data_IF_638882263182
#
_entry.id   IF_638882263182
#
_cell.length_a   1.000
_cell.length_b   1.000
_cell.length_c   1.000
_cell.angle_alpha   90.00
_cell.angle_beta   90.00
_cell.angle_gamma   90.00
#
_symmetry.space_group_name_H-M   'P 1'
#
loop_
_entity.id
_entity.type
_entity.pdbx_description
1 polymer ?
#
# COMPACT_ATOMS: atom_id res chain seq x y z
N UNK A 1 -46.91 -73.95 5.00
CA UNK A 1 -46.22 -73.06 5.63
C UNK A 1 -44.77 -72.20 4.61
N UNK A 2 -44.45 -72.81 3.88
CA UNK A 2 -43.24 -71.76 2.90
C UNK A 2 -43.35 -70.79 2.17
N UNK A 3 -44.48 -70.87 1.51
CA UNK A 3 -45.34 -69.99 0.71
C UNK A 3 -45.97 -68.74 1.34
N UNK A 4 -46.00 -68.30 2.60
CA UNK A 4 -46.67 -67.36 3.01
C UNK A 4 -45.56 -66.09 3.34
N UNK A 5 -44.13 -66.72 3.87
CA UNK A 5 -43.52 -66.09 4.16
C UNK A 5 -42.62 -65.42 3.02
N UNK A 6 -42.35 -66.47 1.77
CA UNK A 6 -42.14 -65.03 0.58
C UNK A 6 -42.94 -64.28 -0.23
N UNK A 7 -44.12 -64.29 0.09
CA UNK A 7 -44.70 -63.19 -0.42
C UNK A 7 -44.67 -62.05 0.53
N UNK A 8 -44.50 -62.16 1.68
CA UNK A 8 -44.91 -61.09 3.06
C UNK A 8 -42.72 -60.24 2.44
N UNK A 9 -42.04 -61.28 2.46
CA UNK A 9 -40.44 -60.88 2.16
C UNK A 9 -40.49 -59.65 0.95
N UNK A 10 -41.00 -60.55 0.16
CA UNK A 10 -41.13 -59.63 -1.49
C UNK A 10 -42.39 -58.20 -1.40
N UNK A 11 -43.09 -58.62 -0.70
CA UNK A 11 -43.85 -56.96 -0.88
C UNK A 11 -42.76 -56.34 0.18
N UNK A 12 -42.62 -56.46 1.30
CA UNK A 12 -41.57 -55.48 1.44
C UNK A 12 -40.67 -54.94 1.07
N UNK A 13 -39.61 -56.06 0.49
CA UNK A 13 -38.66 -55.50 -0.14
C UNK A 13 -39.20 -54.68 -1.42
N UNK A 14 -40.08 -54.89 -1.29
CA UNK A 14 -40.50 -54.00 -3.29
C UNK A 14 -41.00 -52.58 -2.15
N UNK A 15 -41.92 -52.41 -1.61
CA UNK A 15 -42.30 -51.12 -0.50
C UNK A 15 -40.83 -50.37 -0.52
N UNK A 16 -40.21 -51.23 0.09
CA UNK A 16 -38.70 -50.34 0.22
C UNK A 16 -37.98 -49.82 -0.53
N UNK A 17 -38.17 -50.69 -1.80
CA UNK A 17 -37.46 -50.11 -3.32
C UNK A 17 -38.37 -48.84 -3.75
N UNK A 18 -39.42 -48.82 -3.83
CA UNK A 18 -40.31 -47.83 -4.29
C UNK A 18 -40.56 -46.74 -3.35
N UNK A 19 -40.10 -46.81 -1.79
CA UNK A 19 -39.34 -45.76 -1.10
C UNK A 19 -38.20 -45.18 -1.50
N UNK A 20 -37.73 -46.05 -1.41
CA UNK A 20 -36.15 -45.54 -2.11
C UNK A 20 -36.32 -44.53 -3.37
N UNK A 21 -36.70 -45.24 -4.08
CA UNK A 21 -37.19 -44.21 -4.90
C UNK A 21 -37.44 -43.59 -5.63
N UNK A 22 -38.79 -43.00 -4.43
CA UNK A 22 -39.48 -41.72 -4.13
C UNK A 22 -39.04 -40.56 -3.27
N UNK A 23 -37.92 -41.40 -2.53
CA UNK A 23 -36.95 -40.28 -1.84
C UNK A 23 -35.59 -39.68 -3.10
N UNK A 24 -35.27 -40.58 -3.46
CA UNK A 24 -34.22 -40.46 -4.53
C UNK A 24 -34.81 -39.31 -5.87
N UNK A 25 -36.22 -39.51 -6.32
CA UNK A 25 -36.96 -38.78 -7.22
C UNK A 25 -37.26 -37.45 -6.67
N UNK A 26 -37.64 -37.09 -5.01
CA UNK A 26 -38.11 -36.18 -4.45
C UNK A 26 -36.39 -34.98 -3.98
N UNK A 27 -35.61 -36.17 -3.94
CA UNK A 27 -34.07 -35.48 -4.09
C UNK A 27 -33.49 -34.75 -5.63
N UNK A 28 -33.74 -35.54 -6.82
CA UNK A 28 -33.66 -34.95 -7.90
C UNK A 28 -34.63 -33.79 -8.24
N UNK A 29 -35.65 -33.65 -7.95
CA UNK A 29 -36.78 -33.04 -8.17
C UNK A 29 -36.54 -31.78 -7.41
N UNK A 30 -36.27 -31.82 -5.90
CA UNK A 30 -35.58 -31.08 -5.05
C UNK A 30 -34.49 -29.83 -5.75
N UNK A 31 -33.36 -31.02 -6.32
CA UNK A 31 -32.46 -30.42 -7.00
C UNK A 31 -32.21 -29.62 -8.08
N UNK A 32 -33.44 -29.86 -9.28
CA UNK A 32 -33.94 -29.09 -10.05
C UNK A 32 -34.73 -27.77 -10.26
N UNK A 33 -35.26 -27.66 -8.83
CA UNK A 33 -35.77 -26.65 -8.37
C UNK A 33 -35.29 -25.50 -7.49
N UNK A 34 -33.88 -25.75 -7.13
CA UNK A 34 -32.86 -24.57 -6.59
C UNK A 34 -32.50 -24.46 -7.58
N UNK A 35 -32.94 -22.94 -8.30
CA UNK A 35 -31.65 -22.25 -9.78
C UNK A 35 -30.88 -22.34 -8.77
N UNK A 36 -29.88 -22.75 -9.81
CA UNK A 36 -28.18 -22.37 -9.26
C UNK A 36 -27.99 -20.71 -9.18
N UNK A 37 -27.06 -20.47 -8.23
CA UNK A 37 -26.84 -19.22 -7.69
C UNK A 37 -26.24 -18.63 -8.96
N UNK A 38 -26.79 -17.34 -9.12
CA UNK A 38 -26.53 -16.56 -10.61
C UNK A 38 -24.80 -16.55 -10.50
N UNK A 39 -24.53 -16.94 -11.79
CA UNK A 39 -23.01 -16.72 -11.96
C UNK A 39 -22.84 -15.02 -11.51
N UNK A 40 -21.97 -14.62 -10.70
CA UNK A 40 -21.76 -13.01 -10.33
C UNK A 40 -20.99 -13.06 -11.65
N UNK A 41 -21.85 -11.99 -12.44
CA UNK A 41 -20.84 -11.63 -14.10
C UNK A 41 -19.35 -11.46 -12.87
N UNK A 42 -18.09 -11.33 -13.84
CA UNK A 42 -16.88 -10.88 -13.18
C UNK A 42 -17.24 -9.42 -13.40
N UNK A 43 -16.76 -8.69 -11.92
CA UNK A 43 -16.65 -7.34 -12.27
C UNK A 43 -15.10 -7.00 -12.86
N UNK A 44 -15.79 -6.12 -14.07
CA UNK A 44 -14.88 -5.83 -15.01
C UNK A 44 -15.12 -4.10 -14.86
N UNK A 45 -13.31 -3.56 -14.13
CA UNK A 45 -12.98 -2.46 -13.79
C UNK A 45 -12.90 -1.71 -14.96
N UNK A 46 -13.62 -0.44 -15.48
CA UNK A 46 -13.18 -0.22 -16.95
C UNK A 46 -12.02 0.71 -16.73
N UNK A 47 -11.30 0.65 -17.53
CA UNK A 47 -10.11 1.93 -17.82
C UNK A 47 -10.21 2.93 -17.02
N UNK A 48 -9.29 3.99 -17.00
CA UNK A 48 -9.09 5.74 -15.78
C UNK A 48 -10.11 6.22 -17.33
N UNK A 49 -11.48 7.09 -16.87
CA UNK A 49 -12.14 7.58 -18.05
C UNK A 49 -13.55 8.07 -17.27
N UNK A 50 -14.25 9.08 -17.58
CA UNK A 50 -15.29 9.53 -16.75
C UNK A 50 -16.59 8.42 -17.64
N UNK A 51 -16.11 7.40 -18.56
CA UNK A 51 -17.64 6.88 -18.98
C UNK A 51 -17.70 5.55 -19.07
N UNK A 52 -18.06 4.93 -18.69
CA UNK A 52 -18.22 3.10 -18.54
C UNK A 52 -17.77 2.56 -20.09
N UNK A 53 -17.17 1.71 -20.50
CA UNK A 53 -16.49 1.17 -21.85
C UNK A 53 -15.36 2.16 -21.73
N UNK A 54 -15.07 2.97 -21.67
CA UNK A 54 -14.07 3.65 -22.27
C UNK A 54 -12.56 2.91 -22.98
N UNK A 55 -11.86 3.24 -23.72
CA UNK A 55 -10.67 2.55 -24.37
C UNK A 55 -9.68 2.86 -23.33
N UNK A 56 -8.75 2.20 -22.64
CA UNK A 56 -7.38 2.17 -22.42
C UNK A 56 -7.03 3.64 -22.79
N UNK A 57 -6.46 4.82 -21.41
CA UNK A 57 -5.50 5.50 -22.37
C UNK A 57 -4.35 5.04 -23.15
N UNK A 58 -3.66 5.24 -24.03
CA UNK A 58 -1.92 5.05 -24.48
C UNK A 58 -1.09 6.19 -23.98
N UNK A 59 -0.05 5.10 -23.80
CA UNK A 59 1.06 5.87 -23.12
C UNK A 59 1.85 6.27 -24.15
N UNK A 60 2.14 7.81 -24.67
CA UNK A 60 2.66 8.99 -25.86
C UNK A 60 3.75 9.67 -25.24
N UNK A 61 4.30 9.39 -24.32
CA UNK A 61 4.68 10.91 -24.02
C UNK A 61 6.76 9.95 -23.79
N UNK A 62 7.25 9.07 -24.33
CA UNK A 62 8.31 8.45 -24.11
C UNK A 62 8.88 7.72 -25.24
N UNK A 63 10.20 7.51 -25.32
CA UNK A 63 10.93 5.93 -25.67
C UNK A 63 12.04 5.89 -24.68
N UNK A 64 12.11 4.73 -24.75
CA UNK A 64 13.19 4.58 -23.85
C UNK A 64 14.21 3.32 -24.40
N UNK A 65 15.65 3.66 -25.24
CA UNK A 65 16.47 3.11 -25.75
C UNK A 65 17.84 2.54 -24.41
N UNK A 66 18.48 1.55 -25.21
CA UNK A 66 19.49 1.23 -24.64
C UNK A 66 20.70 2.25 -23.95
N UNK A 67 20.64 3.31 -25.52
CA UNK A 67 21.73 4.50 -25.54
C UNK A 67 21.58 5.57 -24.61
N UNK A 68 20.10 5.61 -24.00
CA UNK A 68 19.78 7.00 -22.99
C UNK A 68 19.66 6.32 -21.31
N UNK A 69 20.65 5.22 -21.27
CA UNK A 69 20.54 5.13 -19.88
C UNK A 69 22.03 4.77 -19.73
N UNK A 70 22.37 4.96 -18.70
CA UNK A 70 23.59 5.12 -17.81
C UNK A 70 24.40 3.52 -17.74
N UNK A 71 25.42 3.27 -18.48
CA UNK A 71 25.94 1.78 -18.41
C UNK A 71 26.43 1.29 -17.47
N UNK A 72 27.07 2.32 -16.41
CA UNK A 72 27.58 1.87 -15.35
C UNK A 72 27.41 1.91 -14.02
N UNK A 73 25.58 2.23 -13.62
CA UNK A 73 25.30 2.71 -12.60
C UNK A 73 23.67 2.65 -12.55
N UNK A 74 22.85 1.65 -12.15
CA UNK A 74 21.42 1.91 -12.06
C UNK A 74 20.99 3.24 -11.48
N UNK A 75 21.77 3.25 -10.01
CA UNK A 75 22.09 4.37 -9.14
C UNK A 75 21.72 5.40 -10.31
N UNK A 76 22.90 6.51 -10.96
CA UNK A 76 22.80 7.48 -11.53
C UNK A 76 21.97 7.92 -12.32
N UNK A 77 21.24 5.94 -12.73
CA UNK A 77 20.28 6.40 -13.64
C UNK A 77 18.66 6.73 -13.35
N UNK A 78 18.83 6.22 -11.97
CA UNK A 78 17.61 6.60 -10.86
C UNK A 78 17.76 8.43 -10.75
N UNK A 79 18.85 8.43 -10.02
CA UNK A 79 19.02 9.72 -9.73
C UNK A 79 18.82 10.75 -10.86
N UNK A 80 18.86 10.62 -12.22
CA UNK A 80 18.84 11.21 -13.34
C UNK A 80 17.25 11.38 -13.24
N UNK A 81 16.55 10.17 -13.39
CA UNK A 81 14.86 10.23 -13.91
C UNK A 81 14.12 10.52 -12.95
N UNK A 82 14.60 10.31 -11.40
CA UNK A 82 13.99 11.16 -9.89
C UNK A 82 13.90 12.77 -10.21
N UNK A 83 15.47 12.90 -10.74
CA UNK A 83 15.51 14.41 -10.80
C UNK A 83 14.47 15.33 -12.12
N UNK A 84 14.14 14.64 -12.90
CA UNK A 84 13.41 14.66 -14.26
C UNK A 84 11.66 14.64 -13.96
N UNK A 85 11.64 13.91 -12.74
CA UNK A 85 9.92 13.85 -12.19
C UNK A 85 9.93 15.04 -11.07
N UNK A 86 10.96 15.19 -10.61
CA UNK A 86 11.18 16.76 -9.54
C UNK A 86 11.15 18.12 -10.23
N UNK A 87 11.32 18.11 -11.84
CA UNK A 87 11.69 19.34 -12.73
C UNK A 87 9.98 19.38 -13.59
N UNK A 88 9.41 18.21 -13.51
CA UNK A 88 8.68 18.03 -14.79
C UNK A 88 7.24 18.73 -13.72
N UNK A 89 6.47 19.88 -14.95
CA UNK A 89 5.41 20.52 -14.50
C UNK A 89 4.38 20.30 -15.58
N UNK A 90 2.84 20.49 -15.62
CA UNK A 90 1.90 20.65 -16.40
C UNK A 90 2.15 22.26 -17.14
N UNK A 91 2.66 22.89 -18.14
CA UNK A 91 1.94 23.43 -18.88
C UNK A 91 1.03 23.93 -19.10
N UNK A 92 0.55 24.78 -18.55
CA UNK A 92 -0.84 25.19 -19.01
C UNK A 92 -0.92 26.01 -20.49
N UNK A 93 -1.42 25.75 -21.49
CA UNK A 93 -1.33 26.55 -22.72
C UNK A 93 -1.51 28.16 -22.81
N UNK A 94 -1.61 29.04 -21.68
CA UNK A 94 -2.19 30.44 -21.69
C UNK A 94 -0.53 31.13 -21.35
N UNK A 95 -0.63 32.66 -22.02
CA UNK A 95 0.62 33.46 -21.61
C UNK A 95 0.19 33.83 -20.17
N UNK A 96 -0.87 33.91 -19.54
CA UNK A 96 -1.21 34.75 -18.37
C UNK A 96 -1.42 33.20 -17.14
N UNK A 97 -0.69 32.19 -17.67
CA UNK A 97 -0.63 31.20 -16.24
C UNK A 97 -0.16 31.17 -14.94
N UNK A 98 -1.10 30.93 -14.04
CA UNK A 98 -0.50 31.11 -12.63
C UNK A 98 0.72 29.86 -12.46
N UNK A 99 1.59 29.96 -11.82
CA UNK A 99 2.75 29.12 -11.19
C UNK A 99 2.66 28.28 -11.95
N UNK A 100 3.99 27.25 -12.45
CA UNK A 100 3.91 25.99 -12.94
C UNK A 100 3.38 24.64 -11.92
N UNK A 101 2.57 24.20 -12.37
CA UNK A 101 1.96 23.00 -11.18
C UNK A 101 3.09 21.71 -11.67
N UNK A 102 3.17 20.98 -10.37
CA UNK A 102 4.26 20.08 -10.97
C UNK A 102 3.57 19.22 -11.19
N UNK A 103 4.26 18.35 -12.26
CA UNK A 103 3.32 17.22 -12.64
C UNK A 103 3.50 16.01 -11.71
N UNK A 104 4.39 15.69 -11.27
CA UNK A 104 4.75 14.48 -10.17
C UNK A 104 4.13 15.58 -8.83
N UNK A 105 3.39 15.49 -8.17
CA UNK A 105 3.67 15.72 -6.59
C UNK A 105 4.35 15.60 -5.83
N UNK A 106 4.57 14.25 -5.73
CA UNK A 106 5.51 13.39 -4.51
C UNK A 106 6.41 12.70 -5.29
N UNK A 107 7.42 12.83 -5.85
CA UNK A 107 8.11 12.20 -7.44
C UNK A 107 8.94 10.64 -6.06
N UNK A 108 9.18 11.47 -4.56
CA UNK A 108 10.03 10.20 -3.71
C UNK A 108 8.77 9.11 -3.19
N UNK A 109 7.41 9.39 -3.11
CA UNK A 109 6.38 8.39 -3.11
C UNK A 109 6.98 7.07 -3.64
N UNK A 110 6.93 6.11 -3.04
CA UNK A 110 6.92 4.79 -3.29
C UNK A 110 6.37 3.49 -2.88
N UNK A 111 5.80 2.65 -3.37
CA UNK A 111 5.64 1.50 -2.60
C UNK A 111 6.14 0.29 -2.24
N UNK A 112 6.53 0.27 -0.76
CA UNK A 112 7.31 -0.45 -0.44
C UNK A 112 6.60 -2.24 -0.01
N UNK A 113 7.06 -3.45 -0.62
CA UNK A 113 6.45 -4.50 -0.36
C UNK A 113 7.68 -5.55 0.17
N UNK A 114 7.07 -6.10 1.07
CA UNK A 114 7.60 -7.04 2.02
C UNK A 114 6.76 -8.38 2.21
N UNK A 115 7.60 -8.86 2.90
CA UNK A 115 6.74 -10.45 2.68
C UNK A 115 7.53 -11.25 4.26
N UNK A 116 6.44 -11.87 4.70
CA UNK A 116 6.65 -12.67 5.87
C UNK A 116 7.58 -14.25 5.67
N UNK A 117 8.47 -14.60 6.60
CA UNK A 117 8.77 -16.36 6.46
C UNK A 117 8.39 -16.83 7.44
N UNK A 118 8.06 -17.70 7.62
CA UNK A 118 8.01 -18.77 6.22
C UNK A 118 6.72 -18.84 5.87
N UNK A 119 5.47 -18.29 5.77
CA UNK A 119 4.66 -18.29 5.30
C UNK A 119 4.23 -17.36 3.93
N UNK A 120 5.64 -16.44 3.66
CA UNK A 120 5.51 -16.47 1.91
C UNK A 120 4.43 -14.83 2.13
N UNK A 121 3.76 -15.01 3.25
CA UNK A 121 3.02 -13.57 3.05
C UNK A 121 3.17 -12.16 2.67
N UNK A 122 2.93 -11.90 1.34
CA UNK A 122 2.97 -10.58 0.98
C UNK A 122 2.66 -9.28 1.46
N UNK A 123 3.19 -8.52 2.06
CA UNK A 123 2.25 -7.19 2.11
C UNK A 123 3.13 -5.44 2.30
N UNK A 124 2.46 -4.89 1.36
CA UNK A 124 2.65 -3.59 0.69
C UNK A 124 1.68 -2.06 1.45
N UNK A 125 3.07 -1.11 1.33
CA UNK A 125 2.59 0.20 1.15
C UNK A 125 3.15 1.33 0.97
N UNK A 126 2.82 2.58 1.03
CA UNK A 126 3.39 3.82 0.31
C UNK A 126 4.31 4.13 1.48
N UNK A 127 5.60 4.63 0.99
CA UNK A 127 6.48 5.40 1.95
C UNK A 127 7.27 6.41 1.11
N UNK A 128 8.12 7.27 1.56
CA UNK A 128 8.69 8.43 0.96
C UNK A 128 10.54 7.63 1.14
N UNK A 129 10.95 7.68 0.00
CA UNK A 129 12.12 7.84 -0.23
C UNK A 129 12.87 9.33 0.35
N UNK A 130 13.95 8.95 1.10
CA UNK A 130 14.66 10.28 1.53
C UNK A 130 16.11 10.54 1.42
N UNK A 131 16.64 9.41 0.62
CA UNK A 131 18.36 9.13 0.50
C UNK A 131 18.72 8.59 -0.51
N UNK A 132 19.46 8.65 -1.23
CA UNK A 132 20.38 7.52 -2.35
C UNK A 132 21.53 7.64 -1.57
N UNK A 133 22.18 7.12 -0.72
CA UNK A 133 23.36 6.78 0.32
C UNK A 133 24.41 6.20 -0.78
N UNK A 134 26.20 6.92 -0.39
CA UNK A 134 27.38 6.98 -0.84
C UNK A 134 27.29 5.36 -1.02
N UNK A 135 27.00 4.41 -0.55
CA UNK A 135 26.76 3.28 -1.17
C UNK A 135 26.28 2.57 -1.65
N UNK A 136 25.14 3.56 -2.78
CA UNK A 136 24.01 3.30 -3.85
C UNK A 136 22.82 2.60 -3.15
N UNK A 137 22.58 2.59 -1.67
CA UNK A 137 21.06 1.89 -1.19
C UNK A 137 20.13 3.00 -1.04
N UNK A 138 18.79 2.46 -1.29
CA UNK A 138 18.24 3.13 -1.45
C UNK A 138 17.14 3.68 0.10
N UNK A 139 17.39 4.69 0.56
CA UNK A 139 16.90 4.77 2.48
C UNK A 139 15.20 5.90 2.60
N UNK A 140 15.28 4.76 3.34
CA UNK A 140 13.63 5.37 3.65
C UNK A 140 13.34 5.27 5.15
N UNK A 141 13.03 6.05 5.59
CA UNK A 141 12.66 6.16 7.31
C UNK A 141 11.68 5.70 8.09
N UNK A 142 11.67 4.79 8.48
CA UNK A 142 10.01 4.29 9.24
C UNK A 142 9.95 3.64 11.11
N UNK A 143 8.82 3.24 11.14
CA UNK A 143 9.14 2.38 12.61
C UNK A 143 9.92 0.75 12.38
N UNK A 144 10.76 0.81 12.69
CA UNK A 144 11.36 -0.78 12.55
C UNK A 144 11.06 -1.73 14.22
N UNK A 145 10.24 -0.91 14.68
CA UNK A 145 9.83 -2.09 16.45
C UNK A 145 8.37 -2.42 15.34
N UNK A 146 7.21 -1.79 16.24
CA UNK A 146 6.32 -2.38 16.08
C UNK A 146 5.02 -2.25 14.57
N UNK A 147 5.90 -1.80 13.59
CA UNK A 147 5.16 -2.18 12.56
C UNK A 147 4.95 -3.76 11.81
N UNK A 148 4.12 -3.36 11.00
CA UNK A 148 3.81 -4.67 10.01
C UNK A 148 4.86 -5.27 8.75
N UNK A 149 5.68 -3.83 8.16
CA UNK A 149 6.71 -4.31 7.43
C UNK A 149 8.00 -4.49 8.01
N UNK A 150 8.47 -4.25 9.92
CA UNK A 150 8.90 -4.37 10.70
C UNK A 150 8.99 -6.06 10.69
N UNK A 151 8.00 -6.37 10.77
CA UNK A 151 7.72 -7.77 11.46
C UNK A 151 8.37 -8.77 10.27
N UNK A 152 8.23 -8.44 9.13
CA UNK A 152 8.01 -8.92 8.00
C UNK A 152 9.60 -9.25 8.12
N UNK A 153 10.18 -7.63 7.88
CA UNK A 153 12.06 -7.50 7.36
C UNK A 153 12.73 -8.57 8.67
N UNK A 154 12.36 -8.44 9.66
CA UNK A 154 13.24 -9.77 10.79
C UNK A 154 13.03 -10.84 10.41
N UNK A 155 12.16 -11.16 9.95
CA UNK A 155 11.94 -12.68 9.09
C UNK A 155 12.48 -12.98 7.84
N UNK A 156 12.68 -11.84 7.15
CA UNK A 156 12.84 -11.97 5.55
C UNK A 156 13.56 -10.47 5.42
N UNK A 157 15.27 -10.50 5.07
CA UNK A 157 15.49 -9.15 5.04
C UNK A 157 15.70 -8.62 3.55
N UNK A 158 14.40 -9.04 2.68
CA UNK A 158 14.28 -8.70 1.12
C UNK A 158 13.08 -7.68 1.27
N UNK A 159 13.50 -7.27 0.23
CA UNK A 159 12.40 -5.75 -0.30
C UNK A 159 12.08 -5.21 -1.76
N UNK A 160 11.31 -4.56 -1.65
CA UNK A 160 11.07 -4.22 -3.12
C UNK A 160 10.49 -2.91 -3.32
N UNK A 161 11.31 -1.87 -3.88
CA UNK A 161 10.93 -0.62 -4.10
C UNK A 161 10.03 -0.22 -5.09
N UNK A 162 8.78 0.29 -5.47
CA UNK A 162 8.08 0.74 -7.00
C UNK A 162 7.99 1.99 -6.88
N UNK A 163 8.09 2.90 -7.64
CA UNK A 163 8.21 4.36 -8.42
C UNK A 163 6.98 4.44 -9.52
N UNK A 164 6.04 5.05 -9.53
CA UNK A 164 5.16 5.14 -10.71
C UNK A 164 5.29 6.82 -10.56
N UNK A 165 5.43 7.34 -11.36
CA UNK A 165 5.64 8.35 -12.37
C UNK A 165 4.23 8.66 -13.51
N UNK A 166 3.17 8.88 -12.99
CA UNK A 166 2.14 8.50 -14.26
C UNK A 166 1.86 9.50 -15.33
N UNK A 167 2.33 11.09 -14.96
CA UNK A 167 2.34 11.98 -15.75
C UNK A 167 3.83 11.57 -16.78
N UNK A 168 4.58 11.08 -16.23
CA UNK A 168 6.11 10.91 -17.04
C UNK A 168 5.98 9.44 -18.07
N UNK A 169 4.70 8.44 -17.48
CA UNK A 169 4.81 7.06 -17.84
C UNK A 169 5.39 6.26 -17.73
N UNK A 170 6.23 6.63 -16.38
CA UNK A 170 7.40 5.60 -15.99
C UNK A 170 7.15 5.10 -14.78
N UNK A 171 7.89 4.03 -14.60
CA UNK A 171 8.15 3.35 -13.61
C UNK A 171 9.74 2.68 -13.17
N UNK A 172 9.90 2.69 -12.40
CA UNK A 172 11.15 2.36 -11.91
C UNK A 172 10.93 0.93 -10.27
N UNK A 173 11.66 -0.24 -10.80
CA UNK A 173 11.93 -1.41 -9.68
C UNK A 173 12.69 -1.20 -9.05
N UNK A 174 12.86 -1.51 -7.88
CA UNK A 174 14.38 -1.54 -6.95
C UNK A 174 13.66 -2.86 -6.41
N UNK A 175 14.78 -3.97 -6.29
CA UNK A 175 14.83 -5.21 -5.64
C UNK A 175 16.46 -5.43 -4.86
N UNK A 176 16.41 -6.09 -3.88
CA UNK A 176 17.33 -6.09 -2.68
C UNK A 176 17.66 -6.23 -1.52
N UNK A 177 18.06 -6.48 -0.72
CA UNK A 177 18.29 -6.83 0.79
C UNK A 177 18.34 -5.85 1.68
N UNK A 178 17.82 -5.31 2.68
CA UNK A 178 17.71 -4.41 3.55
C UNK A 178 18.57 -4.90 4.75
N UNK A 179 18.88 -3.36 4.92
CA UNK A 179 19.62 -3.18 5.98
C UNK A 179 18.96 -1.92 7.27
N UNK A 180 19.11 -2.24 8.60
CA UNK A 180 18.94 -1.07 9.20
C UNK A 180 19.91 0.30 9.81
N UNK A 181 19.79 1.39 9.25
CA UNK A 181 20.85 2.49 9.56
C UNK A 181 21.01 2.49 11.30
N UNK A 182 22.28 2.52 11.99
CA UNK A 182 22.59 3.00 12.90
C UNK A 182 21.99 3.61 13.74
N UNK A 183 21.69 3.77 14.74
CA UNK A 183 21.58 4.93 15.43
C UNK A 183 21.96 6.42 15.20
N UNK A 184 22.66 6.64 15.38
CA UNK A 184 23.76 7.63 14.76
C UNK A 184 23.74 8.05 12.92
N UNK A 185 23.42 7.46 12.22
CA UNK A 185 22.97 7.99 10.91
C UNK A 185 21.41 8.24 10.81
N UNK A 186 20.26 7.34 11.48
CA UNK A 186 19.41 7.53 11.90
C UNK A 186 18.77 9.59 12.54
N UNK A 187 20.12 9.36 13.60
CA UNK A 187 19.44 10.99 14.12
C UNK A 187 19.82 12.06 13.29
N UNK A 188 20.69 11.78 12.46
CA UNK A 188 21.36 12.68 11.24
C UNK A 188 19.98 13.65 10.50
N UNK A 189 19.54 12.89 9.84
CA UNK A 189 18.32 12.87 9.29
C UNK A 189 16.96 13.11 10.11
N UNK A 190 16.56 12.67 11.28
CA UNK A 190 15.58 12.64 11.94
C UNK A 190 16.01 14.21 13.03
N UNK A 191 16.82 15.12 12.69
CA UNK A 191 17.16 16.08 12.96
C UNK A 191 16.12 17.14 12.19
N UNK A 192 16.65 16.53 10.97
CA UNK A 192 15.89 17.61 9.96
C UNK A 192 14.59 17.97 9.78
N UNK A 193 14.03 16.46 10.62
CA UNK A 193 12.27 16.80 10.51
C UNK A 193 11.48 17.54 11.84
N UNK A 194 10.67 18.66 11.29
CA UNK A 194 9.65 19.62 12.20
C UNK A 194 9.67 19.00 13.56
N UNK A 195 9.63 19.77 14.54
CA UNK A 195 9.33 19.06 16.03
C UNK A 195 8.11 18.42 16.13
N UNK A 196 7.00 18.00 15.51
CA UNK A 196 5.53 18.05 15.56
C UNK A 196 6.39 16.39 14.93
N UNK A 197 6.79 16.42 13.98
CA UNK A 197 6.92 14.59 13.27
C UNK A 197 7.64 13.79 14.07
N UNK A 198 9.14 14.66 14.55
CA UNK A 198 9.75 13.79 16.01
C UNK A 198 8.84 13.75 16.72
N UNK A 199 8.36 14.33 17.79
CA UNK A 199 7.30 13.75 18.35
C UNK A 199 6.04 12.85 18.29
N UNK A 200 5.77 12.58 17.03
CA UNK A 200 4.77 11.94 16.13
C UNK A 200 5.63 10.36 16.33
N UNK A 201 6.91 10.97 16.09
CA UNK A 201 7.60 9.34 15.86
C UNK A 201 7.66 8.57 17.12
N UNK A 202 7.54 9.07 18.30
CA UNK A 202 7.79 8.98 19.77
C UNK A 202 6.52 8.12 20.09
N UNK A 203 5.29 9.09 19.82
CA UNK A 203 3.81 8.73 20.45
C UNK A 203 3.54 7.43 18.88
N UNK A 204 3.92 7.25 18.20
CA UNK A 204 3.26 6.05 17.11
C UNK A 204 4.00 5.01 17.51
N UNK A 205 2.50 4.21 17.84
CA UNK A 205 2.60 2.55 18.30
C UNK A 205 2.33 1.96 16.66
N UNK A 206 2.95 2.09 15.67
CA UNK A 206 2.61 2.14 14.67
C UNK A 206 2.12 0.55 13.67
N UNK A 207 0.64 0.01 13.76
CA UNK A 207 0.54 -0.80 12.91
C UNK A 207 -0.49 -1.55 14.88
N UNK A 208 0.00 -0.80 15.43
CA UNK A 208 -1.18 -1.42 16.72
C UNK A 208 -2.63 -0.99 16.02
N UNK A 209 -3.55 -2.01 17.11
CA UNK A 209 -4.72 -1.71 16.70
C UNK A 209 -5.25 -0.70 18.20
N UNK A 210 -6.01 0.32 17.55
CA UNK A 210 -6.62 1.35 18.75
C UNK A 210 -8.08 0.54 19.42
N UNK A 211 -8.03 1.17 20.69
CA UNK A 211 -9.27 0.98 20.97
C UNK A 211 -10.59 1.74 21.26
N UNK A 212 -11.99 1.87 20.84
CA UNK A 212 -12.67 2.90 20.83
C UNK A 212 -13.08 2.96 22.28
N UNK A 213 -13.40 4.20 22.75
CA UNK A 213 -13.64 4.69 24.33
C UNK A 213 -15.63 4.72 24.38
N UNK A 214 -16.47 4.18 24.66
CA UNK A 214 -17.58 3.92 24.63
C UNK A 214 -17.79 5.13 25.47
N UNK A 215 -17.33 6.06 25.84
CA UNK A 215 -17.70 7.04 26.93
C UNK A 215 -17.77 8.21 26.54
N UNK A 216 -17.88 8.53 25.11
CA UNK A 216 -18.73 9.96 24.16
C UNK A 216 -19.76 10.28 24.16
N UNK A 217 -20.66 9.25 24.50
CA UNK A 217 -22.01 10.00 23.87
C UNK A 217 -23.14 9.60 25.19
N UNK A 218 -22.35 10.33 26.64
CA UNK A 218 -23.74 10.27 27.55
C UNK A 218 -22.92 11.71 28.20
N UNK A 219 -23.44 12.79 28.15
CA UNK A 219 -23.26 13.97 29.00
C UNK A 219 -23.43 15.12 28.17
N UNK A 220 -25.05 16.05 28.79
CA UNK A 220 -25.25 16.99 27.80
C UNK A 220 -26.75 17.28 28.24
N UNK A 221 -27.80 16.87 29.80
CA UNK A 221 -28.75 16.92 29.89
C UNK A 221 -28.60 18.47 30.76
N UNK A 222 -28.92 19.13 30.60
CA UNK A 222 -28.53 21.02 31.08
C UNK A 222 -29.37 21.76 30.18
N UNK A 223 -30.74 22.31 31.08
CA UNK A 223 -31.32 23.22 30.78
C UNK A 223 -31.16 24.25 29.87
N UNK A 224 -32.46 24.78 28.97
CA UNK A 224 -32.92 25.71 28.28
C UNK A 224 -32.77 26.84 28.98
N UNK A 225 -31.30 28.11 28.84
CA UNK A 225 -31.68 29.13 29.32
C UNK A 225 -31.57 30.05 27.65
N UNK A 226 -32.50 31.02 27.67
CA UNK A 226 -32.73 31.65 26.92
C UNK A 226 -31.83 33.01 26.40
N UNK A 227 -31.42 33.30 25.56
CA UNK A 227 -30.86 34.30 24.72
C UNK A 227 -29.40 34.71 24.12
N UNK A 228 -29.43 35.50 22.88
CA UNK A 228 -29.09 36.54 22.41
C UNK A 228 -28.05 35.88 21.21
N UNK A 229 -27.94 35.85 20.43
CA UNK A 229 -27.41 36.77 18.81
C UNK A 229 -26.05 37.03 19.03
N UNK A 230 -24.97 36.34 17.82
CA UNK A 230 -24.13 36.92 16.78
C UNK A 230 -22.94 36.30 16.46
N UNK A 231 -22.50 36.29 15.35
CA UNK A 231 -21.25 35.64 14.65
C UNK A 231 -21.01 34.49 14.34
N UNK A 232 -21.38 34.72 13.08
CA UNK A 232 -20.35 33.54 11.69
C UNK A 232 -19.09 32.85 11.72
N UNK A 233 -19.23 31.83 11.81
CA UNK A 233 -17.20 30.82 11.70
C UNK A 233 -18.31 29.43 11.25
N UNK A 234 -18.16 29.42 9.96
CA UNK A 234 -18.47 28.21 9.13
C UNK A 234 -17.25 27.28 9.56
N UNK A 235 -17.50 25.69 9.83
CA UNK A 235 -17.04 24.95 10.33
C UNK A 235 -16.84 24.16 11.41
N UNK A 236 -17.43 24.13 12.13
CA UNK A 236 -17.64 23.44 13.44
C UNK A 236 -17.95 21.62 12.89
N UNK A 237 -17.26 20.76 12.97
CA UNK A 237 -17.21 19.31 12.67
C UNK A 237 -18.43 19.11 13.81
N UNK A 238 -19.23 18.32 13.35
CA UNK A 238 -20.62 17.47 14.43
C UNK A 238 -19.66 16.82 15.87
N UNK A 239 -20.05 17.18 16.58
CA UNK A 239 -19.98 16.53 17.99
C UNK A 239 -21.24 15.26 18.13
N UNK A 240 -20.62 14.25 18.10
CA UNK A 240 -21.24 12.87 18.35
C UNK A 240 -20.59 11.88 17.61
N UNK A 241 -19.86 11.93 16.87
CA UNK A 241 -18.86 10.67 16.85
C UNK A 241 -18.22 9.73 18.25
N UNK A 242 -19.06 8.70 17.98
CA UNK A 242 -18.01 7.70 18.65
C UNK A 242 -16.70 7.46 18.91
N UNK A 243 -15.82 7.33 19.73
CA UNK A 243 -14.11 7.48 19.49
C UNK A 243 -14.05 6.25 19.20
N UNK A 244 -13.26 6.06 17.75
CA UNK A 244 -12.85 5.23 17.54
C UNK A 244 -11.55 4.88 17.29
N UNK A 245 -10.74 5.06 18.53
CA UNK A 245 -9.33 5.27 18.70
C UNK A 245 -8.89 6.59 18.71
N UNK A 246 -9.26 7.68 18.34
CA UNK A 246 -8.75 9.17 17.84
C UNK A 246 -8.42 9.85 19.03
N UNK A 247 -9.17 9.10 20.32
CA UNK A 247 -8.69 10.15 21.66
C UNK A 247 -7.29 9.43 22.28
N UNK A 248 -6.79 8.18 21.84
CA UNK A 248 -5.72 7.06 22.34
C UNK A 248 -5.06 7.74 21.51
N UNK A 249 -4.78 8.36 20.72
CA UNK A 249 -3.91 8.81 19.77
C UNK A 249 -3.62 10.11 19.99
N UNK A 250 -4.60 11.04 20.33
CA UNK A 250 -4.22 12.40 20.80
C UNK A 250 -3.52 12.12 22.12
N UNK A 251 -3.80 11.18 22.90
CA UNK A 251 -2.99 10.67 24.45
C UNK A 251 -1.64 10.74 24.19
N UNK A 252 -1.32 9.90 23.17
CA UNK A 252 0.37 9.29 22.95
C UNK A 252 0.68 10.20 22.08
N UNK A 253 -0.01 11.26 21.52
CA UNK A 253 1.17 12.51 21.15
C UNK A 253 0.99 13.81 21.92
N UNK A 254 0.24 13.89 23.09
CA UNK A 254 0.37 14.65 24.61
C UNK A 254 1.32 13.92 25.40
N UNK A 255 1.68 12.98 25.58
CA UNK A 255 2.32 12.13 26.68
C UNK A 255 3.95 12.16 25.64
N UNK A 256 3.98 12.42 24.61
CA UNK A 256 5.36 12.21 23.93
C UNK A 256 5.42 14.02 24.52
N UNK A 257 4.42 14.85 24.05
CA UNK A 257 4.96 16.63 24.22
C UNK A 257 5.30 16.69 25.46
N UNK A 258 5.05 16.35 26.23
CA UNK A 258 4.92 16.40 28.07
C UNK A 258 6.06 15.74 28.37
N UNK A 259 6.90 14.44 27.89
CA UNK A 259 8.10 14.00 27.71
C UNK A 259 9.50 14.83 27.18
N UNK A 260 9.01 15.63 25.97
CA UNK A 260 9.84 16.80 25.61
C UNK A 260 9.92 18.12 25.74
N UNK A 261 9.42 18.77 26.65
CA UNK A 261 8.61 19.95 26.96
C UNK A 261 10.00 20.41 27.12
N UNK A 262 10.44 21.54 26.65
CA UNK A 262 11.46 22.32 26.83
C UNK A 262 12.84 22.06 26.11
N UNK A 263 12.68 21.06 25.68
CA UNK A 263 13.50 20.13 25.01
C UNK A 263 13.87 20.41 23.68
N UNK A 264 15.14 21.22 23.36
CA UNK A 264 15.23 21.27 21.88
C UNK A 264 15.52 20.43 20.79
N UNK A 265 16.46 19.41 21.75
CA UNK A 265 17.15 18.01 20.74
C UNK A 265 15.98 16.96 21.65
N UNK A 266 15.48 15.94 20.85
CA UNK A 266 14.92 14.54 20.79
C UNK A 266 15.75 13.83 20.03
N UNK A 267 16.20 12.48 20.85
CA UNK A 267 16.63 11.62 20.32
C UNK A 267 15.45 10.80 19.53
N UNK A 268 16.39 10.11 18.29
CA UNK A 268 15.87 9.53 17.78
C UNK A 268 15.21 8.01 18.18
N UNK A 269 13.97 7.71 18.51
CA UNK A 269 13.33 6.19 19.16
C UNK A 269 14.25 4.68 18.60
N UNK A 270 13.95 4.19 19.56
CA UNK A 270 14.86 3.09 19.25
C UNK A 270 14.35 1.76 18.24
N UNK A 271 13.02 2.42 18.07
CA UNK A 271 12.19 1.29 17.07
C UNK A 271 11.46 2.43 15.93
N UNK A 272 12.47 3.46 15.72
CA UNK A 272 12.81 4.37 14.37
C UNK A 272 13.90 4.44 14.01
N UNK A 273 14.02 4.43 12.48
CA UNK A 273 15.13 4.79 11.76
C UNK A 273 15.35 4.63 10.82
N UNK A 274 16.40 4.63 9.59
CA UNK A 274 16.68 4.50 8.39
C UNK A 274 16.77 2.74 8.10
N UNK A 275 15.38 2.27 7.12
CA UNK A 275 15.97 1.64 6.42
C UNK A 275 16.67 1.21 5.13
N UNK A 276 17.79 0.82 5.12
CA UNK A 276 18.72 0.60 3.60
C UNK A 276 17.97 -0.46 2.22
N UNK A 277 17.79 -0.17 1.59
CA UNK A 277 17.53 -1.15 0.71
C UNK A 277 18.95 -1.19 -0.29
N UNK A 278 19.67 -1.91 -0.38
CA UNK A 278 20.34 -2.43 -1.21
C UNK A 278 20.72 -2.71 -2.67
N UNK A 279 20.59 -2.41 -3.59
CA UNK A 279 19.83 -3.28 -4.58
C UNK A 279 20.67 -4.32 -5.04
N UNK A 280 20.28 -5.16 -5.60
CA UNK A 280 20.76 -6.38 -6.93
C UNK A 280 19.68 -6.50 -8.12
N UNK A 281 19.08 -5.44 -8.17
CA UNK A 281 18.08 -5.54 -9.25
C UNK A 281 17.36 -3.99 -9.53
N UNK A 282 17.11 -3.59 -10.70
CA UNK A 282 16.88 -1.97 -10.76
C UNK A 282 16.00 -2.40 -12.47
N UNK A 283 14.81 -2.14 -12.17
CA UNK A 283 14.04 -1.95 -13.73
C UNK A 283 13.98 -0.74 -13.68
N UNK A 284 14.14 -0.17 -15.27
CA UNK A 284 13.39 0.66 -15.92
C UNK A 284 12.32 0.54 -16.81
N UNK A 285 11.03 1.04 -16.71
CA UNK A 285 10.18 0.95 -17.43
C UNK A 285 9.44 2.27 -17.76
N UNK A 286 9.16 2.31 -19.28
CA UNK A 286 8.68 3.38 -20.09
C UNK A 286 7.20 3.26 -21.00
N UNK A 287 6.36 3.21 -20.68
CA UNK A 287 5.04 3.55 -21.53
C UNK A 287 5.56 3.62 -22.85
N UNK A 288 4.74 2.73 -23.71
CA UNK A 288 3.99 3.20 -24.78
C UNK A 288 3.19 2.73 -25.89
N UNK A 289 2.30 3.03 -26.88
CA UNK A 289 1.21 3.43 -27.40
C UNK A 289 1.23 2.54 -27.74
N UNK A 290 1.65 1.32 -28.35
CA UNK A 290 1.16 -0.16 -28.63
C UNK A 290 1.40 -0.83 -27.56
N UNK A 291 1.51 -0.64 -26.35
CA UNK A 291 1.80 -2.11 -25.46
C UNK A 291 3.02 -2.72 -25.26
N UNK A 292 4.17 -2.07 -26.31
CA UNK A 292 5.63 -3.01 -26.47
C UNK A 292 6.30 -1.59 -25.38
N UNK A 293 6.28 -2.04 -23.97
CA UNK A 293 6.97 -1.12 -23.22
C UNK A 293 8.33 -1.09 -23.52
N UNK A 294 9.06 -0.45 -23.15
CA UNK A 294 10.42 0.08 -23.14
C UNK A 294 10.85 -1.00 -21.84
N UNK A 295 11.80 -1.80 -21.23
CA UNK A 295 11.72 -2.24 -20.00
C UNK A 295 13.29 -2.80 -20.27
N UNK A 296 14.05 -2.24 -19.07
CA UNK A 296 15.94 -2.49 -19.13
C UNK A 296 15.99 -2.28 -17.20
N UNK A 297 16.77 -3.83 -17.56
CA UNK A 297 16.74 -4.52 -15.96
C UNK A 297 18.22 -4.10 -15.86
N UNK A 298 18.67 -3.67 -14.80
CA UNK A 298 20.03 -3.68 -14.53
C UNK A 298 19.90 -4.89 -13.41
N UNK A 299 21.23 -5.91 -13.23
CA UNK A 299 21.09 -7.04 -12.08
C UNK A 299 22.92 -6.90 -11.60
N UNK A 300 22.80 -6.70 -10.83
CA UNK A 300 24.04 -6.94 -9.48
C UNK A 300 25.11 -7.82 -10.40
N UNK A 301 26.03 -7.98 -10.77
CA UNK A 301 26.77 -9.23 -10.97
C UNK A 301 27.47 -10.05 -9.42
N UNK A 302 27.30 -11.04 -9.50
CA UNK A 302 27.54 -11.39 -7.98
C UNK A 302 28.80 -11.81 -8.14
N UNK A 303 29.62 -11.17 -6.71
CA UNK A 303 31.20 -11.38 -6.48
C UNK A 303 32.04 -9.97 -7.09
N UNK A 304 30.95 -9.21 -8.07
CA UNK A 304 31.23 -7.70 -8.36
C UNK A 304 30.71 -6.72 -8.06
N UNK A 305 31.63 -5.37 -8.10
CA UNK A 305 31.14 -4.39 -8.05
C UNK A 305 30.43 -3.57 -9.50
N UNK A 306 29.52 -4.19 -9.94
CA UNK A 306 29.32 -4.45 -11.90
C UNK A 306 27.74 -4.81 -12.01
N UNK A 307 27.51 -4.02 -13.22
CA UNK A 307 25.58 -4.31 -13.25
C UNK A 307 25.93 -4.88 -14.95
N UNK A 308 24.97 -5.91 -14.98
CA UNK A 308 24.61 -6.28 -16.43
C UNK A 308 23.34 -4.97 -16.48
N UNK A 309 23.07 -5.23 -17.97
CA UNK A 309 21.97 -4.13 -18.90
C UNK A 309 20.94 -5.48 -19.47
N UNK A 310 20.06 -5.73 -19.04
CA UNK A 310 19.52 -6.37 -20.12
C UNK A 310 17.63 -5.82 -20.64
N UNK A 311 17.24 -5.74 -21.97
CA UNK A 311 15.80 -5.67 -22.46
C UNK A 311 15.20 -6.56 -22.27
N UNK A 312 14.03 -6.36 -21.58
CA UNK A 312 13.00 -7.20 -21.10
C UNK A 312 12.03 -7.59 -22.37
N UNK A 313 11.65 -8.44 -22.46
CA UNK A 313 9.61 -8.46 -23.37
C UNK A 313 8.74 -7.50 -22.02
N UNK A 314 7.73 -6.64 -22.81
CA UNK A 314 6.25 -5.84 -21.97
C UNK A 314 5.87 -7.29 -21.69
#
# INVERSE_FOLDING_TARGET
>A
MKVHVWLCSFLLFSFLIVVLFLFLFLLLFLFFLVPPPPLLLPFVFSPAGSQQHAQAGQFTLGRLTRSDLDASSPITQFHKWFSEAQRAVIRSGSADAAPETPAVSHPEACCLSTAELPSGRVSSRMVYLKELDSRGGFVVYTNLGTSRKAADLRTNPHASLLFFWDRLERQVRVEGRTERLTPAESQVYFDTRVRGSRVGAWASRQSQVLVPSAAAGTGGGGKAGEGKTGGGGEGGERDGDDDDGRAQLEGWVREAEERFSGQEHIPVPEFWGGLRLIPDSVEFWQGRNNRLHDRFLYSRVDGKDEWSLDRLSP
#
